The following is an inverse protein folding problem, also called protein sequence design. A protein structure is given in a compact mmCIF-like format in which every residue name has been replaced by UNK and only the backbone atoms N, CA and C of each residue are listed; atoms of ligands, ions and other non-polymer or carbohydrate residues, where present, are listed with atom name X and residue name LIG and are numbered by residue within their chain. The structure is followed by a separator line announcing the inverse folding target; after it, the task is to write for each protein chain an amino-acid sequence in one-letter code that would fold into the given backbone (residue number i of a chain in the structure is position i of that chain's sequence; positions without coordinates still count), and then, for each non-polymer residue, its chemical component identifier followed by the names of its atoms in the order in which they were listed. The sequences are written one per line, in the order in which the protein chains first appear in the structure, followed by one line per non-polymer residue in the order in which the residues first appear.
data_IF_078610872927
#
_entry.id   IF_078610872927
#
_cell.length_a   1.000
_cell.length_b   1.000
_cell.length_c   1.000
_cell.angle_alpha   90.00
_cell.angle_beta   90.00
_cell.angle_gamma   90.00
#
_symmetry.space_group_name_H-M   'P 1'
#
loop_
_entity.id
_entity.type
_entity.pdbx_description
1 polymer ?
#
# COMPACT_ATOMS: atom_id res chain seq x y z
N UNK A 1 11.58 -6.53 -7.22
CA UNK A 1 10.58 -6.03 -7.82
C UNK A 1 9.54 -5.59 -7.25
N UNK A 2 8.91 -4.64 -6.68
CA UNK A 2 7.82 -4.55 -6.09
C UNK A 2 6.39 -4.92 -6.80
N UNK A 3 5.66 -5.16 -6.64
CA UNK A 3 4.35 -5.45 -6.86
C UNK A 3 2.99 -5.40 -5.96
N UNK A 4 2.07 -5.20 -6.68
CA UNK A 4 0.79 -5.49 -5.92
C UNK A 4 0.00 -6.37 -6.41
N UNK A 5 -0.45 -6.78 -4.82
CA UNK A 5 -1.27 -8.46 -4.81
C UNK A 5 -2.69 -7.63 -4.33
N UNK A 6 -3.80 -8.48 -4.71
CA UNK A 6 -5.19 -8.50 -4.11
C UNK A 6 -5.33 -9.96 -3.53
N UNK A 7 -5.28 -9.88 -1.83
CA UNK A 7 -5.37 -10.81 -0.86
C UNK A 7 -6.72 -11.86 -0.93
N UNK A 8 -7.15 -13.14 -1.70
CA UNK A 8 -7.83 -13.90 -2.07
C UNK A 8 -9.21 -13.72 -0.69
N UNK A 9 -8.70 -13.92 -0.02
CA UNK A 9 -9.60 -14.04 1.60
C UNK A 9 -10.19 -12.81 1.89
N UNK A 10 -9.48 -11.31 2.14
CA UNK A 10 -10.08 -10.48 2.50
C UNK A 10 -10.09 -9.09 1.44
N UNK A 11 -9.49 -9.79 -0.07
CA UNK A 11 -10.02 -8.66 -1.06
C UNK A 11 -9.34 -7.66 -0.49
N UNK A 12 -8.00 -7.26 -0.10
CA UNK A 12 -7.26 -6.23 -0.02
C UNK A 12 -6.09 -5.95 -1.02
N UNK A 13 -6.19 -5.21 -1.22
CA UNK A 13 -4.67 -4.57 -2.03
C UNK A 13 -3.76 -4.60 -0.86
N UNK A 14 -2.27 -5.04 -1.16
CA UNK A 14 -1.04 -5.48 -0.61
C UNK A 14 0.08 -5.16 -1.33
N UNK A 15 1.34 -4.47 -1.03
CA UNK A 15 2.58 -4.63 -1.44
C UNK A 15 3.27 -5.65 -0.99
N UNK A 16 4.12 -6.15 -2.31
CA UNK A 16 4.94 -7.40 -1.91
C UNK A 16 6.22 -7.19 -2.76
N UNK A 17 6.80 -8.21 -2.80
CA UNK A 17 8.09 -8.63 -3.12
C UNK A 17 7.97 -10.08 -3.46
N UNK A 18 9.15 -10.65 -4.55
CA UNK A 18 9.33 -12.33 -5.09
C UNK A 18 9.66 -13.15 -3.53
N UNK A 19 9.74 -12.31 -2.29
CA UNK A 19 10.02 -12.81 -0.94
C UNK A 19 8.79 -12.87 0.00
N UNK A 20 7.79 -11.51 -0.53
CA UNK A 20 6.74 -10.83 0.65
C UNK A 20 5.43 -11.05 -0.30
N UNK A 21 5.46 -12.17 -0.57
CA UNK A 21 3.86 -12.55 -1.50
C UNK A 21 2.82 -12.61 -0.57
N UNK A 22 2.55 -13.13 0.49
CA UNK A 22 1.52 -13.45 1.46
C UNK A 22 1.10 -12.12 2.02
N UNK A 23 -0.35 -11.89 2.25
CA UNK A 23 -0.95 -10.71 2.66
C UNK A 23 -0.71 -10.27 4.29
N UNK A 24 -0.30 -9.11 4.42
CA UNK A 24 0.09 -8.86 5.38
C UNK A 24 -0.58 -9.08 7.00
N UNK A 25 -2.02 -8.65 6.50
CA UNK A 25 -2.96 -8.82 7.11
C UNK A 25 -3.77 -9.95 7.78
N UNK A 26 -3.80 -11.40 6.94
CA UNK A 26 -4.12 -12.73 7.24
C UNK A 26 -3.16 -13.51 7.27
N UNK A 27 -1.77 -13.54 6.25
CA UNK A 27 -1.02 -14.62 6.01
C UNK A 27 -1.51 -15.26 4.95
N UNK A 28 -2.74 -14.78 4.17
CA UNK A 28 -3.06 -15.74 2.59
C UNK A 28 -2.34 -15.52 1.68
N UNK A 29 -2.21 -16.26 0.48
CA UNK A 29 -1.21 -16.15 -0.65
C UNK A 29 -2.68 -15.10 -1.53
N UNK A 30 -2.16 -14.11 -1.86
CA UNK A 30 -2.89 -13.50 -3.29
C UNK A 30 -2.19 -13.45 -4.68
N UNK A 31 -3.20 -12.75 -5.29
CA UNK A 31 -3.02 -13.30 -7.11
C UNK A 31 -2.39 -11.44 -7.86
N UNK A 32 -1.74 -11.75 -8.59
CA UNK A 32 -0.86 -10.27 -8.93
C UNK A 32 -2.22 -9.00 -9.22
N UNK A 33 -2.55 -8.09 -8.84
CA UNK A 33 -3.47 -7.04 -9.14
C UNK A 33 -2.13 -6.17 -10.49
N UNK A 34 -3.79 -6.16 -11.74
CA UNK A 34 -3.42 -5.25 -12.64
C UNK A 34 -3.88 -3.94 -12.79
N UNK A 35 -3.24 -3.43 -12.95
CA UNK A 35 -4.20 -1.67 -13.52
C UNK A 35 -3.82 -1.27 -12.37
N UNK A 36 -3.34 -0.99 -11.07
CA UNK A 36 -3.30 -0.43 -9.84
C UNK A 36 -3.24 1.13 -10.35
N UNK A 37 -3.49 2.04 -9.64
CA UNK A 37 -3.31 3.10 -9.41
C UNK A 37 -2.65 3.55 -8.07
N UNK A 38 -2.16 4.84 -7.64
CA UNK A 38 -1.71 4.81 -6.08
C UNK A 38 -2.88 6.32 -5.76
N UNK A 39 -3.14 6.12 -4.59
CA UNK A 39 -4.11 7.58 -4.12
C UNK A 39 -3.59 8.00 -2.29
N UNK A 40 -3.98 9.08 -2.70
CA UNK A 40 -3.39 9.95 -1.36
C UNK A 40 -5.07 10.38 -0.52
N UNK A 41 -5.67 9.25 0.23
CA UNK A 41 -6.90 9.86 0.70
C UNK A 41 -7.51 11.03 1.34
N UNK A 42 -8.53 11.79 1.41
CA UNK A 42 -8.28 13.34 1.88
C UNK A 42 -8.57 12.97 3.49
N UNK A 43 -9.17 12.16 3.81
CA UNK A 43 -9.23 11.89 4.84
C UNK A 43 -8.25 11.80 6.43
N UNK A 44 -7.42 10.86 6.34
CA UNK A 44 -6.42 10.24 6.79
C UNK A 44 -5.18 10.90 6.01
N UNK A 45 -4.95 11.41 4.93
CA UNK A 45 -3.92 11.69 4.67
C UNK A 45 -2.67 10.51 4.56
N UNK A 46 -3.04 9.25 4.21
CA UNK A 46 -2.77 8.38 3.50
C UNK A 46 -2.74 7.85 2.26
N UNK A 47 -1.02 7.49 1.74
CA UNK A 47 -0.66 6.89 0.82
C UNK A 47 -1.31 5.32 0.73
N UNK A 48 -2.43 5.09 -0.64
CA UNK A 48 -2.67 3.78 -0.41
C UNK A 48 -3.01 3.36 -2.15
N UNK A 49 -2.69 1.89 -2.29
CA UNK A 49 -2.77 1.21 -3.62
C UNK A 49 -4.50 1.22 -4.10
N UNK A 50 -4.76 1.23 -5.18
CA UNK A 50 -6.31 0.92 -5.54
C UNK A 50 -6.35 0.53 -6.91
N UNK A 51 -7.36 0.44 -7.10
CA UNK A 51 -8.08 0.52 -8.56
C UNK A 51 -9.38 1.01 -9.42
N UNK A 52 -9.27 1.08 -10.65
CA UNK A 52 -10.69 2.14 -10.91
C UNK A 52 -12.00 1.29 -10.68
N UNK A 53 -11.58 -0.02 -10.48
CA UNK A 53 -13.36 -1.03 -9.88
C UNK A 53 -13.94 -1.30 -8.60
N UNK A 54 -12.60 -1.61 -7.94
CA UNK A 54 -12.83 -2.43 -6.94
C UNK A 54 -12.26 -2.19 -5.78
N UNK A 55 -11.29 -1.04 -5.47
CA UNK A 55 -10.37 -0.93 -4.06
C UNK A 55 -10.07 0.66 -4.66
N UNK A 56 -10.86 1.90 -4.90
CA UNK A 56 -11.06 3.29 -4.99
C UNK A 56 -11.08 3.89 -3.86
N UNK A 57 -11.57 3.26 -2.84
CA UNK A 57 -12.24 3.58 -1.58
C UNK A 57 -10.99 3.21 -0.41
N UNK A 58 -9.99 4.47 0.34
CA UNK A 58 -9.06 4.11 1.47
C UNK A 58 -9.20 2.70 2.05
N UNK A 59 -8.54 2.14 2.40
CA UNK A 59 -8.81 0.67 2.76
C UNK A 59 -8.78 1.02 4.18
N UNK A 60 -8.57 1.81 5.04
CA UNK A 60 -8.37 2.68 6.28
C UNK A 60 -9.53 2.68 6.89
N UNK A 61 -10.25 3.97 6.26
CA UNK A 61 -11.32 4.82 6.52
C UNK A 61 -12.38 4.60 5.61
N UNK A 62 -12.42 4.34 4.60
CA UNK A 62 -13.45 3.85 3.37
C UNK A 62 -13.93 5.21 2.94
N UNK A 63 -12.94 6.22 2.63
CA UNK A 63 -13.22 7.62 2.11
C UNK A 63 -12.39 7.19 0.96
N UNK A 64 -12.73 8.37 -0.30
CA UNK A 64 -12.07 8.63 -1.60
C UNK A 64 -11.00 9.26 -1.12
N UNK A 65 -9.97 9.15 -2.28
CA UNK A 65 -9.15 9.79 -2.46
C UNK A 65 -8.61 10.05 -3.26
N UNK A 66 -7.47 11.35 -4.16
CA UNK A 66 -7.17 11.37 -5.09
C UNK A 66 -5.92 10.32 -6.10
N UNK A 67 -5.78 10.43 -7.05
CA UNK A 67 -4.61 9.40 -7.73
C UNK A 67 -3.58 10.52 -7.79
N UNK A 68 -2.47 10.19 -7.50
CA UNK A 68 -1.08 10.72 -7.56
C UNK A 68 0.06 10.15 -8.05
N UNK A 69 1.25 10.47 -8.71
CA UNK A 69 2.33 10.19 -9.18
C UNK A 69 3.29 9.98 -8.56
N UNK A 70 3.31 11.04 -7.19
CA UNK A 70 4.33 10.88 -6.16
C UNK A 70 4.96 9.74 -5.68
N UNK A 71 3.69 8.91 -5.56
CA UNK A 71 3.90 7.97 -4.57
C UNK A 71 5.32 6.76 -4.80
N UNK A 72 6.43 6.08 -4.14
CA UNK A 72 7.35 5.79 -3.89
C UNK A 72 6.60 4.31 -3.16
N UNK A 73 7.84 3.13 -3.18
CA UNK A 73 7.49 2.34 -2.53
C UNK A 73 9.21 2.56 -1.78
N UNK A 74 8.35 1.75 -0.23
CA UNK A 74 9.55 1.98 1.02
C UNK A 74 9.27 1.32 1.80
N UNK A 75 10.62 0.13 2.47
CA UNK A 75 10.72 -0.83 3.34
C UNK A 75 11.13 -0.10 5.08
N UNK A 76 9.90 -0.30 5.68
CA UNK A 76 9.60 -0.08 6.88
C UNK A 76 11.20 -0.74 8.01
N UNK A 77 12.27 0.05 8.73
CA UNK A 77 13.11 -0.41 9.07
C UNK A 77 12.97 -1.49 10.51
N UNK A 78 11.83 -1.39 10.96
CA UNK A 78 11.61 -1.89 12.03
C UNK A 78 10.09 -3.35 12.14
N UNK A 79 9.39 -2.67 11.14
CA UNK A 79 8.09 -3.98 11.03
C UNK A 79 8.66 -4.85 9.72
N UNK A 80 9.58 -4.47 8.98
CA UNK A 80 9.94 -5.36 7.53
C UNK A 80 8.87 -5.06 6.00
N UNK A 81 7.52 -3.78 6.74
CA UNK A 81 6.95 -3.84 5.89
C UNK A 81 7.00 -3.33 4.64
N UNK A 82 6.45 -3.02 3.26
CA UNK A 82 6.68 -2.16 2.21
C UNK A 82 5.23 -1.50 2.07
N UNK A 83 5.49 -0.22 2.13
CA UNK A 83 4.58 1.01 2.28
C UNK A 83 4.48 1.76 1.47
N UNK A 84 3.54 2.79 0.63
CA UNK A 84 3.52 3.78 -0.01
C UNK A 84 3.97 5.35 1.06
N UNK A 85 4.77 6.04 0.10
CA UNK A 85 5.32 7.04 0.58
C UNK A 85 5.92 8.32 -0.22
N UNK A 86 6.16 9.36 0.56
CA UNK A 86 7.22 10.48 -0.88
C UNK A 86 7.99 10.95 0.03
N UNK A 87 8.61 11.96 -0.06
CA UNK A 87 9.82 12.47 0.23
C UNK A 87 9.04 13.82 0.95
N UNK A 88 8.12 14.28 0.80
CA UNK A 88 7.57 15.44 1.15
C UNK A 88 6.64 14.80 3.15
N UNK A 89 5.53 14.38 2.51
CA UNK A 89 4.63 14.51 3.81
C UNK A 89 4.17 12.78 4.52
N UNK A 90 4.93 11.82 3.59
CA UNK A 90 4.72 9.98 3.75
C UNK A 90 5.74 9.11 4.01
N UNK A 91 6.87 9.99 4.59
CA UNK A 91 8.37 9.22 4.90
C UNK A 91 7.69 8.17 5.79
N UNK A 92 6.98 8.53 6.57
CA UNK A 92 6.92 7.35 8.16
C UNK A 92 5.62 6.42 7.46
N UNK A 93 6.53 5.05 8.17
CA UNK A 93 5.63 3.53 7.99
C UNK A 93 4.36 4.11 8.53
N UNK A 94 2.89 3.61 7.72
CA UNK A 94 1.70 4.27 8.50
C UNK A 94 1.47 2.98 9.83
N UNK A 95 2.21 1.96 9.77
CA UNK A 95 1.49 0.81 10.64
C UNK A 95 2.64 1.06 12.13
N UNK A 96 3.81 1.88 11.98
CA UNK A 96 4.50 1.95 13.41
C UNK A 96 4.88 3.16 13.57
N UNK A 97 5.10 4.50 12.75
CA UNK A 97 5.22 5.52 12.49
C UNK A 97 6.99 5.62 12.80
N UNK A 98 7.73 4.63 11.99
CA UNK A 98 8.82 4.30 12.39
C UNK A 98 9.67 4.87 10.87
N UNK A 99 10.76 5.43 10.21
CA UNK A 99 11.14 5.38 9.06
C UNK A 99 11.38 4.52 8.12
N UNK A 100 11.52 4.53 7.16
CA UNK A 100 12.15 3.71 5.95
C UNK A 100 12.81 3.77 4.91
N UNK A 101 13.51 3.08 4.34
CA UNK A 101 14.78 3.00 2.98
C UNK A 101 13.59 3.14 1.57
N UNK A 102 13.79 4.17 1.13
CA UNK A 102 13.11 3.93 -0.60
C UNK A 102 13.45 2.94 -1.13
N UNK A 103 12.46 1.65 -1.82
CA UNK A 103 13.44 0.95 -2.74
C UNK A 103 13.33 0.98 -4.59
#
# INVERSE_FOLDING_TARGET
MIRVYECNSCNRLYLGDNFRSNCPDCGQYGSEASRVRYYECYNCNRLYVGDEFSHRNCPDCGQYGNEVDRARFYECYSCNRIYLGDDSTHRYCPECGNYGNEL
#
